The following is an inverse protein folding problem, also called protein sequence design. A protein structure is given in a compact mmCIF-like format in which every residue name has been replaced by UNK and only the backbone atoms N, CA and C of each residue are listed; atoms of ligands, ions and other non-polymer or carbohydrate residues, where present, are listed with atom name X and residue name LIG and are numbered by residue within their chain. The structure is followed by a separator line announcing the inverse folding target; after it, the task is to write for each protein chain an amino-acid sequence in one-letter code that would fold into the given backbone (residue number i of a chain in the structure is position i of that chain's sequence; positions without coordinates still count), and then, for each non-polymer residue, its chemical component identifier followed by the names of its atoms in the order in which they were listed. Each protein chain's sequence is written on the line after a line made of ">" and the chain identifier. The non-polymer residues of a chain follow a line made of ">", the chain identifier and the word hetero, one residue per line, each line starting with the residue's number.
data_IF_517987469592
#
_entry.id   IF_517987469592
#
_cell.length_a   1.000
_cell.length_b   1.000
_cell.length_c   1.000
_cell.angle_alpha   90.00
_cell.angle_beta   90.00
_cell.angle_gamma   90.00
#
_symmetry.space_group_name_H-M   'P 1'
#
loop_
_entity.id
_entity.type
_entity.pdbx_description
1 polymer ?
#
# COMPACT_ATOMS: atom_id res chain seq x y z
N UNK A 1 5.81 -18.85 -0.02
CA UNK A 1 7.10 -18.29 -0.47
C UNK A 1 7.84 -18.08 0.26
N UNK A 2 8.97 -18.17 0.80
CA UNK A 2 9.91 -17.80 1.69
C UNK A 2 10.48 -16.71 1.23
N UNK A 3 9.70 -15.25 1.41
CA UNK A 3 10.59 -13.67 1.12
C UNK A 3 11.91 -14.17 1.36
N UNK A 4 13.15 -14.13 0.71
CA UNK A 4 14.14 -13.93 1.51
C UNK A 4 14.34 -12.80 1.92
N UNK A 5 14.48 -12.67 3.39
CA UNK A 5 14.87 -11.56 3.95
C UNK A 5 15.61 -10.24 3.60
N UNK A 6 16.49 -10.68 2.44
CA UNK A 6 17.09 -10.06 1.98
C UNK A 6 16.45 -8.79 0.63
N UNK A 7 15.79 -9.57 0.17
CA UNK A 7 14.88 -8.99 -0.86
C UNK A 7 13.74 -7.95 -0.35
N UNK A 8 13.68 -8.32 0.99
CA UNK A 8 12.44 -7.35 1.61
C UNK A 8 13.52 -5.98 1.75
N UNK A 9 14.32 -5.93 2.33
CA UNK A 9 15.41 -4.69 2.53
C UNK A 9 15.36 -3.86 1.24
N UNK A 10 15.71 -4.83 -0.17
CA UNK A 10 15.87 -4.12 -1.33
C UNK A 10 15.07 -3.16 -1.58
N UNK A 11 13.28 -3.32 -1.13
CA UNK A 11 12.29 -3.14 -1.41
C UNK A 11 12.12 -2.00 -1.11
N UNK A 12 12.18 -2.28 0.60
CA UNK A 12 12.28 -0.95 1.38
C UNK A 12 13.11 0.01 1.22
N UNK A 13 14.71 -0.08 0.49
CA UNK A 13 15.86 0.67 -0.48
C UNK A 13 15.16 1.87 -1.25
N UNK A 14 14.19 0.57 -2.08
CA UNK A 14 13.60 1.33 -3.45
C UNK A 14 12.70 2.39 -3.21
N UNK A 15 11.78 2.53 -1.82
CA UNK A 15 10.91 2.68 -1.56
C UNK A 15 11.37 4.13 -1.01
N UNK A 16 12.41 3.92 -0.24
CA UNK A 16 13.07 5.16 0.74
C UNK A 16 13.92 5.84 -0.34
N UNK A 17 14.52 5.37 -1.44
CA UNK A 17 14.91 6.50 -2.75
C UNK A 17 14.14 7.15 -3.23
N UNK A 18 12.68 6.67 -3.98
CA UNK A 18 11.87 7.34 -4.28
C UNK A 18 11.26 8.28 -3.98
N UNK A 19 10.50 7.67 -2.05
CA UNK A 19 10.81 8.95 -1.47
C UNK A 19 11.28 10.87 -1.45
N UNK A 20 12.37 10.25 -2.09
CA UNK A 20 13.53 11.73 -2.09
C UNK A 20 14.68 11.59 -0.77
N UNK A 21 15.34 12.57 -1.00
CA UNK A 21 16.48 12.88 -0.22
C UNK A 21 15.59 13.53 1.51
N UNK A 22 14.86 14.53 1.24
CA UNK A 22 14.15 14.90 3.01
C UNK A 22 14.06 13.41 3.24
N UNK A 23 13.37 12.96 3.04
CA UNK A 23 12.85 11.60 3.61
C UNK A 23 14.15 10.17 4.07
N UNK A 24 14.66 10.06 3.14
CA UNK A 24 16.10 9.67 3.73
C UNK A 24 16.75 10.52 5.21
N UNK A 25 17.17 11.67 4.54
CA UNK A 25 17.65 12.35 5.83
C UNK A 25 16.72 12.09 7.16
N UNK A 26 15.55 12.18 7.50
CA UNK A 26 14.89 12.28 8.36
C UNK A 26 15.29 10.53 9.24
N UNK A 27 15.53 9.53 8.58
CA UNK A 27 16.25 8.38 9.27
C UNK A 27 17.62 8.69 9.90
N UNK A 28 17.49 7.85 11.42
CA UNK A 28 18.82 7.77 11.84
C UNK A 28 19.72 6.94 11.19
N UNK A 29 21.00 6.69 11.17
CA UNK A 29 22.35 6.29 10.25
C UNK A 29 21.52 4.52 10.66
N UNK A 30 22.24 4.82 11.58
CA UNK A 30 21.80 2.82 11.94
C UNK A 30 21.05 2.30 11.51
N UNK A 31 19.59 2.73 10.89
CA UNK A 31 18.47 2.84 10.29
C UNK A 31 19.05 2.28 8.52
N UNK A 32 19.49 3.49 8.12
CA UNK A 32 20.03 2.87 7.30
C UNK A 32 21.04 2.44 6.24
N UNK A 33 22.10 2.27 7.56
CA UNK A 33 22.96 1.32 7.33
C UNK A 33 22.50 -0.37 7.74
N UNK A 34 21.42 -0.58 8.56
CA UNK A 34 21.00 -1.82 8.47
C UNK A 34 20.22 -2.52 7.40
N UNK A 35 19.18 -1.13 6.47
CA UNK A 35 18.42 -1.79 5.44
C UNK A 35 19.76 -2.09 4.36
N UNK A 36 21.04 -0.81 4.34
CA UNK A 36 21.61 -0.97 3.12
C UNK A 36 22.37 -2.57 3.12
N UNK A 37 22.59 -3.15 4.30
CA UNK A 37 23.35 -4.01 4.65
C UNK A 37 22.46 -5.51 4.76
N UNK A 38 21.51 -5.48 5.15
CA UNK A 38 20.63 -6.44 4.50
C UNK A 38 20.50 -6.88 3.50
N UNK A 39 20.26 -5.58 2.43
CA UNK A 39 19.24 -5.74 1.08
C UNK A 39 19.93 -6.67 0.35
N UNK A 40 19.14 -7.28 -0.42
CA UNK A 40 20.33 -8.17 -1.49
C UNK A 40 20.56 -6.84 -2.95
N UNK A 41 22.18 -6.96 -2.91
CA UNK A 41 22.28 -5.87 -3.90
C UNK A 41 21.98 -6.18 -5.44
N UNK A 42 21.90 -7.84 -5.88
CA UNK A 42 21.54 -8.06 -6.81
C UNK A 42 19.76 -7.71 -7.30
N UNK A 43 19.05 -7.94 -6.22
CA UNK A 43 17.63 -7.74 -6.59
C UNK A 43 17.66 -6.35 -6.54
N UNK A 44 17.42 -5.50 -7.88
CA UNK A 44 16.79 -3.93 -7.99
C UNK A 44 15.14 -3.95 -8.50
N UNK A 45 14.41 -4.01 -7.04
CA UNK A 45 13.08 -3.23 -7.58
C UNK A 45 13.11 -1.66 -7.86
N UNK A 46 12.39 -1.53 -9.36
CA UNK A 46 11.99 -0.36 -10.06
C UNK A 46 10.50 -0.22 -9.12
N UNK A 47 10.26 0.97 -8.77
CA UNK A 47 9.11 1.69 -8.27
C UNK A 47 8.53 3.17 -8.90
N UNK A 48 7.85 3.49 -9.31
CA UNK A 48 7.33 4.36 -9.86
C UNK A 48 6.43 5.19 -9.00
N UNK A 49 6.62 6.58 -8.97
CA UNK A 49 6.01 7.67 -7.99
C UNK A 49 4.65 7.90 -8.79
N UNK A 50 4.45 7.92 -10.09
CA UNK A 50 2.98 7.71 -11.29
C UNK A 50 2.35 6.73 -10.40
N UNK A 51 2.71 5.51 -10.50
CA UNK A 51 1.52 4.28 -9.95
C UNK A 51 1.53 4.18 -8.29
N UNK A 52 0.19 3.87 -8.07
CA UNK A 52 -0.07 3.21 -6.84
C UNK A 52 0.24 2.93 -6.37
N UNK A 53 0.94 2.74 -5.23
CA UNK A 53 1.93 1.43 -3.99
C UNK A 53 1.57 0.31 -4.21
N UNK A 54 0.21 0.31 -3.90
CA UNK A 54 -1.06 -1.15 -4.26
C UNK A 54 -0.64 -1.59 -5.31
N UNK A 55 -0.45 -1.29 -6.57
CA UNK A 55 -0.16 -1.76 -7.81
C UNK A 55 1.16 -2.07 -8.42
N UNK A 56 2.22 -1.59 -7.66
CA UNK A 56 3.37 -1.97 -7.50
C UNK A 56 4.37 -3.39 -6.83
N UNK A 57 3.15 -4.25 -6.82
CA UNK A 57 3.51 -5.12 -6.54
C UNK A 57 4.62 -5.59 -4.80
N UNK A 58 4.92 -4.74 -4.31
CA UNK A 58 5.37 -4.54 -3.25
C UNK A 58 5.16 -6.02 -2.43
N UNK A 59 6.38 -6.47 -1.68
CA UNK A 59 6.02 -7.58 -0.43
C UNK A 59 5.29 -7.06 0.79
N UNK A 60 4.25 -7.71 1.53
CA UNK A 60 4.10 -7.51 2.34
C UNK A 60 4.71 -7.34 3.53
N UNK A 61 5.93 -8.03 3.97
CA UNK A 61 6.73 -7.55 4.77
C UNK A 61 7.44 -6.08 4.83
N UNK A 62 8.21 -5.84 3.32
CA UNK A 62 8.29 -4.43 3.05
C UNK A 62 7.80 -3.40 3.53
N UNK A 63 6.19 -3.72 2.90
CA UNK A 63 5.44 -2.53 3.54
C UNK A 63 5.13 -2.44 5.01
N UNK A 64 5.45 -3.47 5.89
CA UNK A 64 4.92 -3.61 7.41
C UNK A 64 6.53 -2.54 7.79
N UNK A 65 7.72 -3.16 6.63
CA UNK A 65 9.04 -2.37 7.69
C UNK A 65 8.70 -0.72 6.87
N UNK A 66 8.30 -0.28 5.84
CA UNK A 66 7.83 0.86 5.40
C UNK A 66 6.94 1.93 6.54
N UNK A 67 6.17 1.33 6.68
CA UNK A 67 4.39 1.57 7.65
C UNK A 67 5.78 1.69 9.36
N UNK A 68 6.11 1.20 9.54
CA UNK A 68 6.86 1.09 11.15
C UNK A 68 8.33 2.40 10.46
N UNK A 69 8.84 2.26 9.31
CA UNK A 69 9.64 3.96 9.48
C UNK A 69 8.66 5.12 9.44
N UNK A 70 7.75 5.04 8.55
CA UNK A 70 6.41 5.89 8.55
C UNK A 70 6.38 6.16 9.98
N UNK A 71 5.80 5.56 10.71
CA UNK A 71 5.43 6.05 12.27
C UNK A 71 6.63 6.35 13.05
N UNK A 72 7.83 5.75 12.70
CA UNK A 72 8.80 6.26 13.89
C UNK A 72 9.59 7.57 13.43
N UNK A 73 9.43 7.58 12.35
CA UNK A 73 10.83 8.91 11.57
C UNK A 73 9.99 9.86 11.05
N UNK A 74 9.11 9.67 9.84
CA UNK A 74 8.23 10.79 9.08
C UNK A 74 7.28 11.57 9.78
N UNK A 75 6.64 10.39 10.41
CA UNK A 75 5.51 11.28 11.32
C UNK A 75 6.16 11.98 12.48
N UNK A 76 5.99 13.77 12.14
CA UNK A 76 6.77 14.58 13.12
C UNK A 76 6.22 14.69 14.48
N UNK A 77 4.66 14.58 14.38
CA UNK A 77 3.98 14.83 15.51
C UNK A 77 3.65 13.75 16.10
N UNK A 78 2.31 13.72 17.10
CA UNK A 78 1.56 12.39 17.58
C UNK A 78 0.38 13.03 17.02
N UNK A 79 0.05 13.96 16.67
CA UNK A 79 -1.68 13.68 15.32
C UNK A 79 -1.21 13.53 14.31
N UNK A 80 0.26 13.28 13.66
CA UNK A 80 0.13 12.77 12.46
C UNK A 80 0.41 11.02 12.74
N UNK A 81 1.19 11.03 13.63
CA UNK A 81 1.00 9.09 14.50
C UNK A 81 -0.22 8.76 14.18
N UNK A 82 -1.62 9.46 14.78
CA UNK A 82 -2.82 9.04 15.52
C UNK A 82 -3.09 8.95 14.01
N UNK A 83 -3.37 10.14 13.04
CA UNK A 83 -3.76 10.24 11.73
C UNK A 83 -3.42 8.96 11.04
N UNK A 84 -2.21 8.63 10.76
CA UNK A 84 -1.70 7.39 10.31
C UNK A 84 -1.89 5.87 10.27
N UNK A 85 -2.43 5.77 12.21
CA UNK A 85 -2.71 4.50 12.66
C UNK A 85 -4.34 4.60 11.93
N UNK A 86 -5.16 5.75 12.30
CA UNK A 86 -6.29 5.74 11.93
C UNK A 86 -6.62 5.37 10.55
N UNK A 87 -5.96 5.90 9.62
CA UNK A 87 -5.80 5.40 7.93
C UNK A 87 -5.53 3.67 7.82
N UNK A 88 -4.62 3.41 8.54
CA UNK A 88 -4.36 1.81 8.53
C UNK A 88 -5.55 1.00 8.88
N UNK A 89 -6.33 1.43 10.22
CA UNK A 89 -7.11 1.03 10.17
C UNK A 89 -8.59 0.95 9.48
N UNK A 90 -8.66 1.96 8.83
CA UNK A 90 -9.74 2.25 8.07
C UNK A 90 -9.73 1.39 7.00
N UNK A 91 -8.05 1.12 6.28
CA UNK A 91 -8.09 0.12 5.24
C UNK A 91 -8.43 -1.17 5.53
N UNK A 92 -8.30 -1.67 7.02
CA UNK A 92 -8.44 -2.91 7.04
C UNK A 92 -9.98 -3.27 7.14
N UNK A 93 -10.63 -1.80 7.92
CA UNK A 93 -12.62 -2.07 7.75
C UNK A 93 -12.97 -2.39 6.22
N UNK A 94 -12.46 -1.33 5.35
CA UNK A 94 -12.54 -1.10 3.97
C UNK A 94 -12.26 -3.05 3.72
N UNK A 95 -11.40 -3.44 3.47
CA UNK A 95 -10.90 -4.97 3.22
C UNK A 95 -11.80 -5.89 3.75
N UNK A 96 -12.01 -5.57 4.98
CA UNK A 96 -13.12 -6.78 5.55
C UNK A 96 -14.45 -6.45 4.73
N UNK A 97 -14.98 -5.35 4.79
CA UNK A 97 -15.97 -4.98 4.42
C UNK A 97 -16.26 -5.90 2.60
N UNK A 98 -15.37 -5.28 1.81
CA UNK A 98 -15.12 -5.67 0.57
C UNK A 98 -14.81 -7.46 0.40
N UNK A 99 -14.17 -8.05 1.17
CA UNK A 99 -14.73 -9.41 1.84
C UNK A 99 -16.05 -10.05 1.95
N UNK A 100 -16.61 -9.38 3.03
CA UNK A 100 -18.06 -9.45 3.20
C UNK A 100 -18.88 -9.69 2.47
N UNK A 101 -18.93 -8.82 1.55
CA UNK A 101 -19.72 -8.17 0.95
C UNK A 101 -19.63 -9.58 -0.73
N UNK A 102 -18.16 -9.51 -0.82
CA UNK A 102 -17.99 -10.06 -2.09
C UNK A 102 -18.14 -12.18 -1.63
N UNK A 103 -18.42 -12.52 -0.35
CA UNK A 103 -18.40 -13.95 0.01
C UNK A 103 -19.66 -13.72 0.73
N UNK A 104 -20.52 -12.84 0.78
CA UNK A 104 -21.82 -12.53 1.28
C UNK A 104 -22.67 -14.14 0.88
N UNK A 105 -23.30 -14.97 1.53
CA UNK A 105 -23.74 -16.02 1.15
C UNK A 105 -25.07 -15.94 0.83
N UNK A 106 -25.98 -15.11 1.15
CA UNK A 106 -27.18 -14.27 1.00
C UNK A 106 -27.02 -13.65 -0.63
N UNK A 107 -25.93 -13.07 -1.08
CA UNK A 107 -25.49 -12.77 -2.00
C UNK A 107 -25.59 -13.60 -3.39
N UNK A 108 -24.42 -14.65 -2.58
CA UNK A 108 -24.32 -15.96 -3.51
C UNK A 108 -25.57 -16.79 -4.11
N UNK A 109 -26.45 -16.92 -2.68
CA UNK A 109 -27.48 -17.81 -3.11
C UNK A 109 -28.59 -17.17 -4.06
N UNK A 110 -28.68 -15.92 -3.94
CA UNK A 110 -29.57 -15.21 -4.60
C UNK A 110 -29.35 -15.05 -5.75
N UNK A 111 -28.18 -14.91 -6.09
CA UNK A 111 -27.54 -15.14 -7.44
C UNK A 111 -27.73 -16.81 -8.54
N UNK A 112 -27.57 -17.56 -7.33
CA UNK A 112 -27.23 -19.06 -8.20
C UNK A 112 -29.04 -19.35 -8.53
N UNK A 113 -29.67 -18.30 -7.65
CA UNK A 113 -31.54 -18.73 -8.12
C UNK A 113 -31.97 -18.26 -9.24
N UNK A 114 -31.09 -17.26 -9.92
CA UNK A 114 -31.25 -16.38 -11.03
C UNK A 114 -30.77 -16.85 -12.44
N UNK A 115 -29.45 -17.78 -12.00
CA UNK A 115 -28.73 -18.20 -12.94
C UNK A 115 -29.16 -19.73 -13.35
N UNK A 116 -29.83 -20.40 -12.93
CA UNK A 116 -30.80 -21.58 -13.18
C UNK A 116 -32.01 -21.54 -14.95
N UNK A 117 -31.40 -20.19 -15.26
CA UNK A 117 -32.30 -20.03 -16.14
C UNK A 117 -32.23 -19.11 -17.51
N UNK A 118 -30.71 -18.94 -17.46
CA UNK A 118 -30.18 -18.59 -18.57
C UNK A 118 -28.64 -18.69 -19.14
N UNK A 119 -28.31 -19.64 -19.67
CA UNK A 119 -27.10 -19.79 -20.12
C UNK A 119 -26.44 -19.22 -20.99
N UNK A 120 -25.82 -17.81 -20.89
CA UNK A 120 -25.33 -16.75 -21.80
C UNK A 120 -24.15 -16.47 -21.54
N UNK A 121 -22.58 -16.72 -22.11
CA UNK A 121 -21.74 -16.17 -21.33
C UNK A 121 -21.10 -14.56 -22.05
N UNK A 122 -21.35 -14.01 -20.76
CA UNK A 122 -21.53 -12.57 -21.19
C UNK A 122 -20.03 -12.17 -20.25
N UNK A 123 -18.98 -12.08 -21.21
CA UNK A 123 -17.62 -11.89 -20.73
C UNK A 123 -18.09 -10.32 -19.96
N UNK A 124 -18.13 -10.35 -18.75
CA UNK A 124 -18.05 -9.38 -17.59
C UNK A 124 -16.61 -8.20 -17.37
N UNK A 125 -17.06 -7.48 -18.45
CA UNK A 125 -16.16 -6.33 -18.66
C UNK A 125 -15.75 -5.47 -16.89
N UNK A 126 -15.11 -5.65 -16.69
CA UNK A 126 -14.19 -5.18 -15.30
C UNK A 126 -15.28 -3.37 -15.25
N UNK A 127 -16.66 -3.09 -15.08
CA UNK A 127 -16.45 -1.73 -14.63
C UNK A 127 -15.82 -0.90 -13.94
N UNK A 128 -15.11 0.12 -13.97
CA UNK A 128 -14.40 0.61 -13.52
C UNK A 128 -14.94 1.61 -12.91
N UNK A 129 -15.35 1.16 -11.35
CA UNK A 129 -15.77 2.21 -10.40
C UNK A 129 -14.37 3.37 -10.13
N UNK A 130 -15.40 4.48 -10.72
CA UNK A 130 -14.77 5.96 -9.83
C UNK A 130 -15.22 6.11 -8.84
N UNK A 131 -14.30 5.97 -7.64
CA UNK A 131 -14.13 6.09 -6.42
C UNK A 131 -12.88 6.98 -6.40
N UNK A 132 -13.62 8.19 -6.22
CA UNK A 132 -12.57 9.27 -5.92
C UNK A 132 -11.28 8.95 -4.50
N UNK A 133 -9.95 8.66 -5.21
CA UNK A 133 -9.27 7.99 -4.90
C UNK A 133 -8.38 8.73 -3.17
N UNK A 134 -8.41 7.51 -2.23
CA UNK A 134 -7.66 8.25 -1.03
C UNK A 134 -6.44 8.91 -1.44
N UNK A 135 -5.56 8.24 -2.38
CA UNK A 135 -4.68 9.26 -2.40
C UNK A 135 -4.77 10.68 -2.70
N UNK A 136 -5.85 11.52 -3.62
CA UNK A 136 -5.91 12.68 -3.91
C UNK A 136 -6.00 13.82 -2.47
N UNK A 137 -5.98 12.88 -0.90
CA UNK A 137 -5.92 13.33 0.10
C UNK A 137 -4.45 13.64 0.39
N UNK A 138 -3.89 12.50 0.24
CA UNK A 138 -2.68 12.27 0.52
C UNK A 138 -1.76 13.29 -0.33
N UNK A 139 -1.66 13.39 -1.48
CA UNK A 139 -0.74 13.89 -2.59
C UNK A 139 -1.25 15.39 -1.94
N UNK A 140 -2.45 16.30 -1.76
CA UNK A 140 -2.82 17.22 -1.24
C UNK A 140 -2.01 17.65 0.18
N UNK A 141 -1.94 16.91 0.83
CA UNK A 141 -1.19 16.72 2.01
C UNK A 141 0.33 17.28 1.13
N UNK A 142 0.80 16.52 0.45
CA UNK A 142 2.50 16.96 0.20
C UNK A 142 2.27 18.79 -0.88
N UNK A 143 1.04 18.39 -1.98
CA UNK A 143 1.34 20.43 -2.65
C UNK A 143 1.08 20.92 -1.58
N UNK A 144 0.03 20.98 -0.79
CA UNK A 144 0.17 22.19 0.72
C UNK A 144 1.54 22.05 1.12
N UNK A 145 2.77 21.60 1.58
CA UNK A 145 3.73 22.02 1.79
C UNK A 145 4.97 22.32 0.78
N UNK A 146 4.95 22.25 -0.39
CA UNK A 146 5.40 22.62 -1.85
C UNK A 146 5.33 23.99 -1.81
N UNK A 147 4.21 24.63 -0.96
CA UNK A 147 3.79 26.38 -1.53
C UNK A 147 4.68 26.67 -0.44
N UNK A 148 5.97 27.16 -0.34
CA UNK A 148 6.48 28.11 0.40
C UNK A 148 8.16 27.92 -0.05
#
# INVERSE_FOLDING_TARGET
>A
MIDTEDKVYSEVYGLIQLAGKSYLNMLPNKVKITIDEKRDKSYLPVYDIDVPLEKQNVQKDSLAILANIQYNYWCRTEQEKISFLKELKQIDIDKEKAMREKFNPDEIFKKSKYNNQNNEKEEVALAEVKKEKWYERVFSFFNSFFKK
#
